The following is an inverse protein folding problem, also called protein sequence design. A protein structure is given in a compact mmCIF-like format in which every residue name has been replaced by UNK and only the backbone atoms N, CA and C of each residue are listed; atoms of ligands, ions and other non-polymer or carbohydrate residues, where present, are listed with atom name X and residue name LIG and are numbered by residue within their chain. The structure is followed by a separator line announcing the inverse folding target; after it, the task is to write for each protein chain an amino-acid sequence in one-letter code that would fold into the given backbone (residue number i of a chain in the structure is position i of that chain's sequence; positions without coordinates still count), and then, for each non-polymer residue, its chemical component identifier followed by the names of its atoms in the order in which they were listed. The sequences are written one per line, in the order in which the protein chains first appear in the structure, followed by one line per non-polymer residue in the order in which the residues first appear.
data_IF_052631725706
#
_entry.id   IF_052631725706
#
_cell.length_a   1.000
_cell.length_b   1.000
_cell.length_c   1.000
_cell.angle_alpha   90.00
_cell.angle_beta   90.00
_cell.angle_gamma   90.00
#
_symmetry.space_group_name_H-M   'P 1'
#
loop_
_entity.id
_entity.type
_entity.pdbx_description
1 polymer ?
#
# COMPACT_ATOMS: atom_id res chain seq x y z
N UNK A 1 14.41 6.92 -10.80
CA UNK A 1 13.38 5.41 -10.90
C UNK A 1 14.37 4.21 -11.38
N UNK A 2 14.30 3.39 -10.95
CA UNK A 2 14.87 2.14 -11.96
C UNK A 2 14.38 1.48 -12.65
N UNK A 3 12.85 1.87 -13.25
CA UNK A 3 12.36 1.74 -14.23
C UNK A 3 12.61 1.86 -15.46
N UNK A 4 13.66 3.80 -15.66
CA UNK A 4 14.12 4.90 -16.79
C UNK A 4 15.49 3.89 -17.09
N UNK A 5 16.15 2.82 -15.80
CA UNK A 5 17.85 2.62 -16.00
C UNK A 5 17.56 1.35 -16.92
N UNK A 6 16.34 0.70 -16.80
CA UNK A 6 16.19 -0.54 -16.93
C UNK A 6 15.17 -0.49 -18.92
N UNK A 7 14.73 0.42 -18.80
CA UNK A 7 14.45 0.91 -19.78
C UNK A 7 14.81 1.75 -21.21
N UNK A 8 16.02 2.44 -20.84
CA UNK A 8 17.26 3.27 -21.79
C UNK A 8 17.10 2.50 -23.09
N UNK A 9 18.25 1.36 -22.63
CA UNK A 9 18.38 0.78 -24.14
C UNK A 9 17.70 -0.26 -24.56
N UNK A 10 15.66 -0.03 -24.14
CA UNK A 10 14.71 -0.38 -24.78
C UNK A 10 14.84 -0.36 -26.33
N UNK A 11 14.95 -1.07 -27.37
CA UNK A 11 15.32 -0.78 -29.05
C UNK A 11 13.92 -0.59 -29.22
N UNK A 12 12.44 -1.02 -28.40
CA UNK A 12 11.37 -0.63 -28.63
C UNK A 12 10.36 0.16 -27.90
N UNK A 13 11.54 1.33 -27.32
CA UNK A 13 11.04 2.70 -26.68
C UNK A 13 10.07 3.56 -27.49
N UNK A 14 9.26 3.99 -27.62
CA UNK A 14 8.19 4.97 -28.08
C UNK A 14 8.99 6.25 -28.33
N UNK A 15 8.84 7.10 -29.54
CA UNK A 15 9.94 8.33 -29.27
C UNK A 15 8.59 9.51 -28.90
N UNK A 16 7.10 8.88 -28.90
CA UNK A 16 6.22 9.83 -28.64
C UNK A 16 5.30 9.03 -28.00
N UNK A 17 4.12 9.46 -26.93
CA UNK A 17 2.71 8.91 -26.78
C UNK A 17 1.70 9.67 -26.57
N UNK A 18 0.81 8.89 -26.54
CA UNK A 18 -0.60 10.18 -25.80
C UNK A 18 -0.53 10.39 -24.11
N UNK A 19 -0.61 11.38 -23.86
CA UNK A 19 -0.56 11.49 -22.47
C UNK A 19 -2.10 11.72 -21.89
N UNK A 20 -3.03 11.54 -22.90
CA UNK A 20 -4.69 11.00 -22.67
C UNK A 20 -4.81 9.74 -22.76
N UNK A 21 -6.28 9.50 -22.71
CA UNK A 21 -6.83 8.12 -22.62
C UNK A 21 -7.43 8.23 -23.74
N UNK A 22 -7.38 7.14 -24.47
CA UNK A 22 -8.17 6.43 -25.96
C UNK A 22 -9.65 5.92 -25.31
N UNK A 23 -10.75 6.73 -25.31
CA UNK A 23 -12.42 6.42 -25.03
C UNK A 23 -13.34 7.64 -25.95
N UNK A 24 -14.04 6.76 -26.48
CA UNK A 24 -14.99 6.94 -27.42
C UNK A 24 -14.23 7.45 -29.32
N UNK A 25 -13.64 6.62 -29.35
CA UNK A 25 -13.25 6.18 -30.70
C UNK A 25 -11.48 7.34 -30.65
N UNK A 26 -11.80 7.74 -29.71
CA UNK A 26 -10.87 8.68 -29.96
C UNK A 26 -9.51 9.25 -28.69
N UNK A 27 -8.71 10.29 -28.53
CA UNK A 27 -7.99 9.83 -27.53
C UNK A 27 -7.92 11.48 -27.12
N UNK A 28 -8.18 11.42 -25.69
CA UNK A 28 -8.67 12.70 -24.96
C UNK A 28 -7.29 13.74 -25.53
N UNK A 29 -6.26 13.66 -25.33
CA UNK A 29 -5.35 14.30 -25.43
C UNK A 29 -5.16 15.51 -26.93
N UNK A 30 -5.64 14.72 -28.00
CA UNK A 30 -5.30 15.40 -29.58
C UNK A 30 -6.66 14.97 -30.19
N UNK A 31 -7.64 14.22 -29.75
CA UNK A 31 -8.71 13.91 -30.56
C UNK A 31 -8.39 13.00 -31.99
N UNK A 32 -7.25 12.56 -31.47
CA UNK A 32 -7.15 11.81 -32.49
C UNK A 32 -7.63 10.13 -32.90
N UNK A 33 -8.73 9.80 -33.76
CA UNK A 33 -9.40 8.66 -33.72
C UNK A 33 -8.57 7.36 -34.00
N UNK A 34 -7.34 7.25 -34.65
CA UNK A 34 -6.64 6.27 -34.52
C UNK A 34 -5.90 5.58 -32.90
N UNK A 35 -6.29 4.69 -32.87
CA UNK A 35 -5.86 4.32 -31.30
C UNK A 35 -4.08 4.00 -31.81
N UNK A 36 -3.75 2.95 -32.75
CA UNK A 36 -2.61 3.07 -33.11
C UNK A 36 -1.26 4.51 -33.49
N UNK A 37 -2.34 5.51 -33.76
CA UNK A 37 -1.77 6.49 -34.25
C UNK A 37 -0.20 7.18 -33.28
N UNK A 38 0.77 7.51 -34.25
CA UNK A 38 1.69 8.99 -33.47
C UNK A 38 1.39 9.10 -32.42
N UNK A 39 2.16 9.07 -31.37
CA UNK A 39 1.37 10.15 -30.27
C UNK A 39 1.82 11.45 -30.18
N UNK A 40 1.12 12.83 -29.65
CA UNK A 40 1.18 13.38 -29.56
C UNK A 40 1.84 14.66 -29.13
N UNK A 41 2.77 13.94 -28.10
CA UNK A 41 3.68 14.50 -27.04
C UNK A 41 4.88 13.97 -27.24
N UNK A 42 6.21 14.26 -27.32
CA UNK A 42 7.77 13.20 -27.50
C UNK A 42 8.03 13.02 -26.19
N UNK A 43 8.49 11.65 -26.10
CA UNK A 43 8.80 11.22 -24.90
C UNK A 43 10.35 11.81 -24.75
N UNK A 44 10.42 13.02 -23.82
CA UNK A 44 11.41 13.60 -23.32
C UNK A 44 12.11 12.90 -21.90
N UNK A 45 13.47 12.47 -22.22
CA UNK A 45 14.19 12.07 -20.97
C UNK A 45 13.45 12.90 -19.64
N UNK A 46 12.95 13.72 -19.86
CA UNK A 46 12.62 14.78 -18.38
C UNK A 46 10.90 14.42 -18.16
N UNK A 47 10.75 13.42 -18.03
CA UNK A 47 9.22 12.76 -17.60
C UNK A 47 9.51 12.97 -15.80
N UNK A 48 9.40 13.99 -14.94
CA UNK A 48 9.35 13.67 -13.41
C UNK A 48 8.06 12.91 -13.15
N UNK A 49 8.56 11.34 -13.15
CA UNK A 49 7.82 10.47 -12.47
C UNK A 49 7.28 11.39 -11.33
N UNK A 50 6.26 12.08 -10.89
CA UNK A 50 5.83 12.54 -9.79
C UNK A 50 5.77 12.34 -8.67
N UNK A 51 5.53 11.18 -8.59
CA UNK A 51 5.02 9.60 -7.87
C UNK A 51 5.17 8.44 -8.20
N UNK A 52 5.92 7.98 -8.97
CA UNK A 52 5.86 6.65 -9.38
C UNK A 52 6.18 5.90 -7.56
N UNK A 53 5.36 5.27 -7.00
CA UNK A 53 5.68 4.39 -5.43
C UNK A 53 5.93 3.53 -6.19
N UNK A 54 7.02 2.92 -5.67
CA UNK A 54 7.14 1.55 -6.11
C UNK A 54 6.30 0.44 -5.10
N UNK A 55 5.10 -0.52 -5.97
CA UNK A 55 4.11 -0.88 -5.61
C UNK A 55 4.68 -2.31 -4.40
N UNK A 56 6.10 -2.99 -4.76
CA UNK A 56 6.94 -3.76 -4.34
C UNK A 56 7.77 -3.02 -2.95
N UNK A 57 7.74 -1.91 -2.62
CA UNK A 57 8.77 -1.21 -1.56
C UNK A 57 8.48 -1.51 -0.14
N UNK A 58 9.15 -3.13 0.36
CA UNK A 58 9.07 -3.59 1.67
C UNK A 58 9.42 -2.53 2.66
N UNK A 59 10.02 -1.36 2.18
CA UNK A 59 10.62 -0.47 3.03
C UNK A 59 9.11 0.74 3.75
N UNK A 60 8.78 1.45 2.63
CA UNK A 60 7.69 1.64 2.52
C UNK A 60 6.38 0.83 3.50
N UNK A 61 6.04 -0.57 2.83
CA UNK A 61 5.08 -1.21 4.06
C UNK A 61 5.15 -1.31 5.17
N UNK A 62 6.78 -1.82 5.62
CA UNK A 62 7.11 -1.60 7.42
C UNK A 62 7.05 -0.03 7.75
N UNK A 63 7.23 1.40 6.61
CA UNK A 63 6.79 2.17 7.66
C UNK A 63 5.72 2.27 8.28
N UNK A 64 4.71 2.01 7.24
CA UNK A 64 3.26 2.29 6.63
C UNK A 64 2.60 1.40 8.43
N UNK A 65 3.10 0.02 8.04
CA UNK A 65 2.59 -0.47 9.49
C UNK A 65 3.41 -0.31 11.05
N UNK A 66 4.39 0.12 10.71
CA UNK A 66 5.17 0.72 12.05
C UNK A 66 4.31 2.24 12.87
N UNK A 67 3.57 2.83 11.45
CA UNK A 67 3.01 4.47 11.47
C UNK A 67 1.49 3.54 12.37
N UNK A 68 0.70 2.38 11.80
CA UNK A 68 -0.58 2.26 12.06
C UNK A 68 -0.02 1.89 13.81
N UNK A 69 1.12 0.93 13.93
CA UNK A 69 1.24 0.13 14.77
C UNK A 69 1.21 1.51 16.27
N UNK A 70 2.14 2.24 15.97
CA UNK A 70 2.36 3.64 17.16
C UNK A 70 0.80 4.42 16.98
N UNK A 71 0.14 4.63 16.06
CA UNK A 71 -1.69 4.81 15.99
C UNK A 71 -2.43 4.73 16.91
N UNK A 72 -1.99 3.06 17.09
CA UNK A 72 -3.13 2.46 17.73
C UNK A 72 -2.45 1.81 19.12
N UNK A 73 -1.15 2.21 19.45
CA UNK A 73 -0.41 1.84 20.66
C UNK A 73 -0.83 1.76 22.34
N UNK A 74 -1.66 3.12 22.36
CA UNK A 74 -2.58 3.67 23.25
C UNK A 74 -3.51 3.13 23.55
N UNK A 75 -4.54 2.28 22.81
CA UNK A 75 -5.81 1.61 22.51
C UNK A 75 -5.20 0.12 22.57
N UNK A 76 -3.95 -0.61 22.30
CA UNK A 76 -3.76 -1.74 22.56
C UNK A 76 -3.30 -2.05 24.12
N UNK A 77 -2.59 -0.67 24.74
CA UNK A 77 -1.92 -0.79 26.22
C UNK A 77 -3.37 -1.19 27.16
N UNK A 78 -4.10 -0.23 26.48
CA UNK A 78 -5.84 -0.31 27.61
C UNK A 78 -6.09 -1.64 27.05
N UNK A 79 -6.83 -1.73 26.16
CA UNK A 79 -7.23 -3.05 26.16
C UNK A 79 -6.24 -4.02 26.96
N UNK A 80 -5.06 -3.85 26.95
CA UNK A 80 -4.37 -5.13 27.34
C UNK A 80 -4.68 -5.08 29.06
N UNK A 81 -4.59 -4.09 29.61
CA UNK A 81 -4.38 -3.96 30.64
C UNK A 81 -6.11 -4.51 31.31
N UNK A 82 -6.81 -4.27 30.72
CA UNK A 82 -8.23 -4.46 30.47
C UNK A 82 -8.74 -5.80 30.70
N UNK A 83 -7.44 -6.77 29.77
CA UNK A 83 -7.55 -8.21 29.95
C UNK A 83 -6.79 -8.23 30.85
N UNK A 84 -5.30 -7.97 31.44
CA UNK A 84 -4.87 -8.55 32.49
C UNK A 84 -5.94 -8.58 33.92
N UNK A 85 -6.84 -7.61 34.17
CA UNK A 85 -7.63 -7.06 34.98
C UNK A 85 -9.07 -8.35 34.47
N UNK A 86 -9.14 -8.59 33.84
CA UNK A 86 -10.14 -9.92 33.84
C UNK A 86 -9.67 -11.38 34.58
N UNK A 87 -8.41 -11.52 33.28
CA UNK A 87 -7.46 -12.48 33.72
C UNK A 87 -7.65 -12.89 34.72
N UNK A 88 -7.23 -11.51 35.68
CA UNK A 88 -6.84 -11.90 37.27
C UNK A 88 -7.55 -11.79 38.16
N UNK A 89 -9.32 -12.16 37.53
CA UNK A 89 -10.25 -11.79 38.21
C UNK A 89 -11.04 -13.10 38.05
N UNK A 90 -10.80 -13.86 36.19
CA UNK A 90 -11.10 -15.25 36.50
C UNK A 90 -9.85 -16.58 36.92
N UNK A 91 -8.82 -16.31 37.12
CA UNK A 91 -7.80 -16.83 37.69
C UNK A 91 -8.06 -17.34 39.40
N UNK A 92 -9.02 -16.33 39.69
CA UNK A 92 -9.29 -16.82 41.30
C UNK A 92 -10.74 -18.06 41.17
N UNK A 93 -10.73 -18.12 39.84
CA UNK A 93 -12.14 -19.54 39.29
C UNK A 93 -11.40 -20.56 38.73
N UNK A 94 -10.43 -20.39 37.95
CA UNK A 94 -9.50 -22.27 37.27
C UNK A 94 -8.45 -21.57 37.17
N UNK A 95 -7.41 -22.44 37.12
CA UNK A 95 -5.92 -22.61 37.01
C UNK A 95 -5.76 -23.34 35.60
N UNK A 96 -5.23 -22.86 34.75
CA UNK A 96 -4.75 -24.14 33.18
C UNK A 96 -4.07 -23.25 32.51
N UNK A 97 -3.34 -23.73 31.67
CA UNK A 97 -2.38 -22.75 31.37
C UNK A 97 -1.66 -22.42 29.75
N UNK A 98 -2.57 -21.40 29.64
CA UNK A 98 -2.58 -21.44 27.84
C UNK A 98 -1.99 -20.05 27.52
N UNK A 99 -0.97 -19.30 28.20
CA UNK A 99 0.10 -18.39 27.79
C UNK A 99 0.38 -17.87 26.34
N UNK A 100 -0.02 -18.85 25.22
CA UNK A 100 0.42 -18.70 24.07
C UNK A 100 -1.05 -18.35 23.19
N UNK A 101 -2.05 -17.99 23.59
CA UNK A 101 -3.08 -17.51 22.81
C UNK A 101 -3.47 -16.45 23.05
N UNK A 102 -2.84 -15.30 24.25
CA UNK A 102 -3.14 -14.13 24.41
C UNK A 102 -2.77 -12.76 23.05
N UNK A 103 -1.74 -13.44 22.56
CA UNK A 103 -1.63 -12.02 21.32
C UNK A 103 -2.57 -12.42 20.22
N UNK A 104 -2.98 -13.66 20.33
CA UNK A 104 -3.88 -14.10 19.02
C UNK A 104 -5.58 -13.29 19.17
N UNK A 105 -5.86 -13.90 20.94
CA UNK A 105 -7.22 -13.23 21.38
C UNK A 105 -7.03 -11.39 20.90
N UNK A 106 -5.61 -10.99 21.11
CA UNK A 106 -5.82 -9.54 21.43
C UNK A 106 -6.12 -9.07 19.50
N UNK A 107 -5.43 -9.67 18.83
CA UNK A 107 -5.89 -9.56 17.45
C UNK A 107 -7.29 -9.96 16.99
N UNK A 108 -7.66 -10.29 17.38
CA UNK A 108 -8.77 -10.69 17.14
C UNK A 108 -9.51 -9.49 17.48
N UNK A 109 -9.76 -9.06 18.54
CA UNK A 109 -10.73 -8.14 18.57
C UNK A 109 -10.28 -6.82 18.05
N UNK A 110 -9.11 -6.38 17.90
CA UNK A 110 -8.96 -5.46 16.92
C UNK A 110 -9.47 -5.83 15.88
N UNK A 111 -9.09 -6.53 14.85
CA UNK A 111 -10.50 -7.17 13.73
C UNK A 111 -11.80 -6.58 13.83
N UNK A 112 -12.17 -6.61 14.71
CA UNK A 112 -13.71 -6.57 14.87
C UNK A 112 -13.51 -4.74 15.25
N UNK A 113 -13.40 -3.43 15.10
CA UNK A 113 -13.14 -2.29 15.02
C UNK A 113 -12.90 -1.47 13.96
N UNK A 114 -12.86 -2.44 12.97
CA UNK A 114 -12.71 -1.72 11.75
C UNK A 114 -14.18 -1.56 10.89
#
# INVERSE_FOLDING_TARGET
TWVRKVCGNNVGMLCSYHPGVFRGDKWSCCHLKDKAGLGCDKTRHGVTLREWNDPLDPDLEAQLIFQHLLAIQEVMREKYEELSVLEKNEKHQSEDPENADRPFRLFQILHDLE
#
